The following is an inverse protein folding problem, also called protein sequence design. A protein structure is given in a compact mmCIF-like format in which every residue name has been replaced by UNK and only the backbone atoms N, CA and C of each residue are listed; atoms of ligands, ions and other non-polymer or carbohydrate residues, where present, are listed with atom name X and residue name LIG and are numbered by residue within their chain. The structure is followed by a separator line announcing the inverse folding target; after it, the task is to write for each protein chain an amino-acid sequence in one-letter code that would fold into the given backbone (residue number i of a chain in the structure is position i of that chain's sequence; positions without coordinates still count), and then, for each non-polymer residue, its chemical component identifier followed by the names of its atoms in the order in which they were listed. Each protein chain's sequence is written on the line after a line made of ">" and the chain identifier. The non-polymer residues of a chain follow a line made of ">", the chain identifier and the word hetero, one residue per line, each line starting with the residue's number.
data_IF_020551877776
#
_entry.id   IF_020551877776
#
_cell.length_a   1.000
_cell.length_b   1.000
_cell.length_c   1.000
_cell.angle_alpha   90.00
_cell.angle_beta   90.00
_cell.angle_gamma   90.00
#
_symmetry.space_group_name_H-M   'P 1'
#
loop_
_entity.id
_entity.type
_entity.pdbx_description
1 polymer ?
#
# COMPACT_ATOMS: atom_id res chain seq x y z
N UNK A 1 -2.60 10.76 -7.31
CA UNK A 1 -1.62 10.72 -7.20
C UNK A 1 -0.72 10.97 -8.79
N UNK A 2 0.52 11.23 -8.87
CA UNK A 2 1.28 10.90 -10.20
C UNK A 2 2.62 9.39 -9.42
N UNK A 3 2.57 8.77 -10.31
CA UNK A 3 3.60 8.11 -9.96
C UNK A 3 4.88 8.68 -9.89
N UNK A 4 6.42 9.05 -8.55
CA UNK A 4 7.59 9.68 -8.75
C UNK A 4 8.16 9.48 -9.69
N UNK A 5 8.78 8.16 -10.42
CA UNK A 5 9.68 7.45 -10.82
C UNK A 5 9.05 8.03 -12.39
N UNK A 6 7.94 7.08 -12.16
CA UNK A 6 7.31 6.85 -14.24
C UNK A 6 6.24 8.08 -14.72
N UNK A 7 5.61 8.88 -13.69
CA UNK A 7 5.15 9.89 -13.96
C UNK A 7 3.19 9.38 -14.03
N UNK A 8 3.04 7.99 -14.05
CA UNK A 8 1.52 7.52 -14.26
C UNK A 8 0.79 7.71 -13.00
N UNK A 9 -0.55 7.78 -13.53
CA UNK A 9 -1.57 7.87 -12.27
C UNK A 9 -1.96 6.78 -11.52
N UNK A 10 -1.44 6.71 -10.14
CA UNK A 10 -1.66 6.12 -9.01
C UNK A 10 -3.06 5.99 -8.32
N UNK A 11 -3.14 4.82 -8.09
CA UNK A 11 -4.95 4.28 -7.51
C UNK A 11 -4.81 5.09 -5.85
N UNK A 12 -5.78 5.46 -5.79
CA UNK A 12 -5.72 5.68 -3.74
C UNK A 12 -6.97 4.33 -3.48
N UNK A 13 -5.83 3.90 -2.13
CA UNK A 13 -6.31 3.06 -1.25
C UNK A 13 -5.98 3.45 0.18
N UNK A 14 -6.11 1.94 0.57
CA UNK A 14 -5.35 1.83 2.32
C UNK A 14 -4.42 0.79 2.36
N UNK A 15 -3.35 1.27 3.54
CA UNK A 15 -2.66 0.06 3.58
C UNK A 15 -2.29 -0.39 5.09
N UNK A 16 -2.86 -1.86 4.80
CA UNK A 16 -3.08 -2.22 6.79
C UNK A 16 -1.84 -3.43 6.54
N UNK A 17 -1.01 -3.78 8.35
CA UNK A 17 -0.38 -4.20 8.80
C UNK A 17 -1.18 -5.87 9.13
N UNK A 18 -0.69 -7.06 8.38
CA UNK A 18 -1.29 -7.81 7.98
C UNK A 18 -0.42 -8.87 9.17
N UNK A 19 -0.06 -9.82 9.80
CA UNK A 19 0.73 -10.73 10.45
C UNK A 19 0.52 -11.05 11.76
N UNK A 20 0.50 -12.20 12.14
CA UNK A 20 0.65 -13.06 13.57
C UNK A 20 1.84 -13.43 13.71
N UNK A 21 2.74 -12.50 14.42
CA UNK A 21 3.47 -13.23 14.99
C UNK A 21 5.03 -12.87 14.71
N UNK A 22 5.98 -12.96 14.09
CA UNK A 22 7.59 -13.00 14.10
C UNK A 22 7.26 -12.70 12.63
N UNK A 23 6.76 -12.49 11.44
CA UNK A 23 6.34 -11.88 10.53
C UNK A 23 5.24 -10.88 10.38
N UNK A 24 5.39 -9.68 9.62
CA UNK A 24 4.12 -8.37 9.27
C UNK A 24 5.08 -8.61 8.12
N UNK A 25 3.69 -8.00 7.08
CA UNK A 25 3.97 -7.46 6.12
C UNK A 25 2.85 -6.34 6.09
N UNK A 26 2.57 -5.51 5.05
CA UNK A 26 1.95 -4.52 4.82
C UNK A 26 0.92 -5.23 3.02
N UNK A 27 -0.42 -4.69 3.52
CA UNK A 27 -1.08 -5.15 2.26
C UNK A 27 -1.79 -3.44 1.71
N UNK A 28 -1.86 -3.42 0.34
CA UNK A 28 -2.45 -2.03 0.08
C UNK A 28 -3.65 -2.60 -0.64
N UNK A 29 -4.89 -1.88 -0.50
CA UNK A 29 -6.14 -2.11 -0.93
C UNK A 29 -6.84 -0.90 -1.65
N UNK A 30 -6.74 -1.03 -2.39
CA UNK A 30 -7.46 0.06 -3.70
C UNK A 30 -8.84 0.36 -2.90
N UNK A 31 -9.63 1.66 -3.05
CA UNK A 31 -10.71 2.50 -2.76
C UNK A 31 -11.64 1.12 -3.89
N UNK A 32 -10.95 1.10 -5.29
CA UNK A 32 -12.30 0.59 -5.83
C UNK A 32 -12.50 -1.04 -5.21
N UNK A 33 -11.23 -1.27 -4.84
CA UNK A 33 -11.60 -3.06 -4.36
C UNK A 33 -12.13 -2.94 -2.97
N UNK A 34 -11.69 -1.66 -2.46
CA UNK A 34 -12.69 -1.55 -1.03
C UNK A 34 -14.03 -1.32 -1.09
N UNK A 35 -14.60 -0.89 -2.31
CA UNK A 35 -15.77 -0.66 -2.46
C UNK A 35 -16.68 -2.46 -3.04
N UNK A 36 -16.12 -3.05 -3.11
CA UNK A 36 -16.80 -3.92 -3.63
C UNK A 36 -17.60 -4.96 -2.49
N UNK A 37 -18.62 -5.00 -2.33
CA UNK A 37 -19.51 -5.35 -0.99
C UNK A 37 -20.37 -7.13 -1.50
N UNK A 38 -20.68 -7.49 -0.53
CA UNK A 38 -20.91 -8.53 -0.06
C UNK A 38 -19.75 -9.55 -0.32
N UNK A 39 -20.49 -11.05 -0.55
CA UNK A 39 -19.94 -12.27 -0.25
C UNK A 39 -18.51 -12.32 -1.42
N UNK A 40 -19.37 -12.32 -2.67
CA UNK A 40 -18.60 -12.24 -3.69
C UNK A 40 -17.22 -11.35 -3.53
N UNK A 41 -17.75 -10.39 -3.45
CA UNK A 41 -16.98 -9.23 -3.27
C UNK A 41 -15.76 -9.56 -2.74
N UNK A 42 -15.63 -9.92 -1.53
CA UNK A 42 -15.03 -10.18 -0.12
C UNK A 42 -14.08 -11.38 -1.12
N UNK A 43 -14.15 -12.36 -1.73
CA UNK A 43 -13.41 -13.42 -2.57
C UNK A 43 -12.87 -12.85 -3.63
N UNK A 44 -13.50 -11.91 -4.12
CA UNK A 44 -12.99 -11.58 -5.62
C UNK A 44 -12.10 -9.87 -4.88
N UNK A 45 -11.69 -9.70 -3.97
CA UNK A 45 -10.82 -8.69 -3.31
C UNK A 45 -9.58 -8.92 -3.66
N UNK A 46 -8.66 -8.08 -4.36
CA UNK A 46 -7.15 -8.13 -4.81
C UNK A 46 -6.30 -7.53 -3.65
N UNK A 47 -5.73 -7.47 -3.15
CA UNK A 47 -4.68 -6.74 -2.60
C UNK A 47 -3.29 -6.87 -2.97
N UNK A 48 -2.51 -5.68 -2.55
CA UNK A 48 -0.99 -5.68 -3.12
C UNK A 48 -0.01 -6.09 -2.08
N UNK A 49 0.64 -6.74 -2.08
CA UNK A 49 1.66 -7.46 -1.14
C UNK A 49 2.78 -6.20 -0.76
N UNK A 50 3.05 -5.50 0.07
CA UNK A 50 3.84 -4.68 0.19
C UNK A 50 5.14 -5.75 1.14
N UNK A 51 6.39 -5.88 0.98
CA UNK A 51 7.34 -6.10 1.74
C UNK A 51 7.52 -5.42 2.77
N UNK A 52 7.34 -6.21 3.98
CA UNK A 52 8.20 -5.42 5.32
C UNK A 52 9.68 -5.56 5.58
N UNK A 53 10.50 -5.33 4.59
CA UNK A 53 11.78 -6.14 5.02
C UNK A 53 12.34 -4.84 5.08
N UNK A 54 13.77 -4.86 6.07
CA UNK A 54 14.20 -3.72 6.11
C UNK A 54 15.23 -3.31 5.27
N UNK A 55 15.28 -2.44 4.86
CA UNK A 55 15.73 -1.73 3.59
C UNK A 55 15.94 -0.35 3.32
N UNK A 56 16.49 0.81 3.13
CA UNK A 56 16.83 1.83 3.04
C UNK A 56 15.80 1.86 1.65
N UNK A 57 14.55 2.69 1.76
CA UNK A 57 13.89 3.19 0.66
C UNK A 57 13.92 4.76 0.12
N UNK A 58 13.43 5.55 -0.45
CA UNK A 58 13.67 6.97 -1.22
C UNK A 58 12.08 7.64 0.02
N UNK A 59 12.41 8.71 0.74
CA UNK A 59 11.43 9.38 1.67
C UNK A 59 11.41 10.80 1.72
N UNK A 60 9.78 11.08 1.49
CA UNK A 60 9.78 12.39 1.92
C UNK A 60 9.00 12.65 3.66
N UNK A 61 9.85 13.41 3.80
CA UNK A 61 9.02 14.30 5.28
C UNK A 61 8.28 15.19 5.23
N UNK A 62 7.37 15.71 5.30
CA UNK A 62 6.81 16.90 5.57
C UNK A 62 6.46 17.51 7.11
N UNK A 63 7.78 18.33 7.48
CA UNK A 63 7.86 18.84 8.73
C UNK A 63 7.03 19.37 9.40
N UNK A 64 6.05 20.49 8.75
CA UNK A 64 4.96 21.17 9.25
C UNK A 64 3.31 20.22 9.04
N UNK A 65 3.53 18.82 8.40
CA UNK A 65 2.20 18.13 9.06
C UNK A 65 2.63 16.92 9.53
N UNK A 66 3.66 16.73 9.78
CA UNK A 66 4.19 15.54 10.36
C UNK A 66 4.09 14.10 9.73
N UNK A 67 4.44 13.96 8.30
CA UNK A 67 3.36 12.66 7.34
C UNK A 67 4.96 12.53 6.72
N UNK A 68 5.22 11.33 6.39
CA UNK A 68 6.55 10.81 5.53
C UNK A 68 5.48 10.16 4.56
N UNK A 69 5.62 10.11 3.06
CA UNK A 69 5.92 9.13 1.97
C UNK A 69 6.79 8.52 1.73
N UNK A 70 6.84 7.10 1.96
CA UNK A 70 7.83 6.30 1.13
C UNK A 70 7.59 5.52 0.27
N UNK A 71 8.80 5.30 -0.44
CA UNK A 71 8.34 4.78 -1.55
C UNK A 71 9.35 3.17 -1.71
N UNK A 72 8.46 2.04 -2.51
CA UNK A 72 8.28 1.01 -2.06
C UNK A 72 8.00 -0.02 -3.26
N UNK A 73 8.61 -0.90 -3.38
CA UNK A 73 8.41 -1.75 -4.63
C UNK A 73 7.23 -2.58 -4.38
N UNK A 74 6.26 -2.85 -4.80
CA UNK A 74 5.30 -3.94 -4.73
C UNK A 74 6.13 -5.42 -5.03
N UNK A 75 5.21 -6.59 -4.25
CA UNK A 75 5.98 -7.78 -4.92
C UNK A 75 4.84 -8.13 -6.36
N UNK A 76 4.41 -7.70 -6.83
CA UNK A 76 3.64 -8.24 -8.27
C UNK A 76 4.68 -8.85 -8.84
#
# INVERSE_FOLDING_TARGET
>A
MQCLDCGAEMEQGVTECVGAGFESWYEFTSETERAKKGIRGFFTRQTIDIPSVLGEHPAWHCPRCRKVLMWVDSKE
#
